data_IF_789783792462
#
_entry.id   IF_789783792462
#
_cell.length_a   1.000
_cell.length_b   1.000
_cell.length_c   1.000
_cell.angle_alpha   90.00
_cell.angle_beta   90.00
_cell.angle_gamma   90.00
#
_symmetry.space_group_name_H-M   'P 1'
#
loop_
_entity.id
_entity.type
_entity.pdbx_description
1 polymer ?
#
# COMPACT_ATOMS: atom_id res chain seq x y z
N UNK A 1 -4.26 -14.93 -9.46
CA UNK A 1 -4.55 -13.61 -9.06
C UNK A 1 -3.11 -13.10 -8.91
N UNK A 2 -2.67 -12.18 -9.62
CA UNK A 2 -0.83 -12.17 -9.94
C UNK A 2 -0.30 -11.44 -8.59
N UNK A 3 0.96 -10.94 -8.98
CA UNK A 3 1.86 -10.36 -8.44
C UNK A 3 1.78 -8.52 -8.98
N UNK A 4 1.51 -7.71 -8.93
CA UNK A 4 0.95 -6.57 -9.51
C UNK A 4 2.20 -5.30 -8.92
N UNK A 5 2.90 -4.45 -9.85
CA UNK A 5 3.49 -3.87 -9.76
C UNK A 5 3.03 -2.55 -8.92
N UNK A 6 2.95 -2.03 -8.13
CA UNK A 6 2.14 -0.69 -8.11
C UNK A 6 3.55 0.14 -7.77
N UNK A 7 3.13 1.54 -7.98
CA UNK A 7 3.61 2.85 -8.31
C UNK A 7 3.16 4.26 -7.56
N UNK A 8 3.75 4.80 -6.97
CA UNK A 8 3.59 5.98 -6.57
C UNK A 8 4.24 7.25 -6.76
N UNK A 9 3.19 7.98 -7.59
CA UNK A 9 3.93 9.13 -8.47
C UNK A 9 5.10 8.46 -9.71
N UNK A 10 4.82 7.59 -10.34
CA UNK A 10 5.67 7.05 -11.12
C UNK A 10 6.59 6.44 -10.62
N UNK A 11 6.92 5.78 -9.22
CA UNK A 11 7.74 5.62 -8.94
C UNK A 11 7.69 4.26 -8.23
N UNK A 12 8.45 3.15 -8.86
CA UNK A 12 7.69 1.99 -8.11
C UNK A 12 7.77 1.71 -6.64
N UNK A 13 7.16 1.47 -6.00
CA UNK A 13 7.11 1.41 -4.54
C UNK A 13 7.82 -0.24 -4.43
N UNK A 14 6.88 -1.31 -5.30
CA UNK A 14 7.17 -2.62 -4.79
C UNK A 14 6.04 -3.52 -5.55
N UNK A 15 6.56 -4.83 -5.16
CA UNK A 15 5.30 -5.97 -5.65
C UNK A 15 3.92 -5.89 -4.68
N UNK A 16 2.94 -6.30 -4.61
CA UNK A 16 1.69 -6.58 -4.06
C UNK A 16 1.45 -8.03 -4.49
N UNK A 17 0.72 -8.68 -3.55
CA UNK A 17 -0.34 -10.05 -4.39
C UNK A 17 -1.55 -9.60 -4.02
N UNK A 18 -2.09 -9.24 -5.48
CA UNK A 18 -3.57 -9.20 -5.30
C UNK A 18 -4.75 -9.70 -5.53
N UNK A 19 -5.58 -9.74 -4.30
CA UNK A 19 -6.40 -10.93 -3.89
C UNK A 19 -8.13 -10.31 -3.88
N UNK A 20 -8.71 -9.87 -4.86
CA UNK A 20 -10.11 -9.56 -4.61
C UNK A 20 -10.09 -8.08 -4.48
N UNK A 21 -10.39 -7.50 -3.47
CA UNK A 21 -10.50 -6.15 -3.01
C UNK A 21 -9.76 -5.93 -2.31
N UNK A 22 -8.01 -6.60 -1.88
CA UNK A 22 -7.43 -6.42 -1.31
C UNK A 22 -6.09 -6.56 -1.74
N UNK A 23 -4.59 -5.52 -1.82
CA UNK A 23 -3.71 -5.67 -1.80
C UNK A 23 -2.77 -6.08 -1.09
N UNK A 24 -2.18 -7.55 -0.50
CA UNK A 24 -1.06 -7.61 0.16
C UNK A 24 0.08 -7.16 -0.15
N UNK A 25 0.50 -6.25 0.41
CA UNK A 25 2.12 -5.84 0.32
C UNK A 25 2.78 -6.66 0.98
N UNK A 26 3.99 -7.13 0.36
CA UNK A 26 4.91 -8.32 0.30
C UNK A 26 6.51 -7.97 0.68
N UNK A 27 6.55 -6.49 1.38
CA UNK A 27 7.36 -5.73 2.52
C UNK A 27 7.72 -6.76 3.18
N UNK A 28 9.46 -7.28 3.35
CA UNK A 28 9.76 -7.91 4.39
C UNK A 28 9.16 -6.93 5.88
N UNK A 29 9.07 -7.79 7.17
CA UNK A 29 8.70 -7.00 8.09
C UNK A 29 9.12 -6.06 9.00
N UNK A 30 10.87 -5.92 8.54
CA UNK A 30 11.35 -4.82 8.79
C UNK A 30 11.51 -3.51 8.09
N UNK A 31 10.54 -3.78 7.11
CA UNK A 31 10.77 -2.52 6.21
C UNK A 31 9.23 -2.39 6.05
N UNK A 32 8.50 -2.48 6.90
CA UNK A 32 6.84 -2.32 7.10
C UNK A 32 7.28 -1.08 7.53
N UNK A 33 6.58 0.40 6.87
CA UNK A 33 6.52 1.94 7.68
C UNK A 33 5.29 1.61 8.90
N UNK A 34 5.73 1.84 9.78
CA UNK A 34 5.42 2.01 11.19
C UNK A 34 5.14 4.10 11.43
N UNK A 35 4.10 4.50 11.19
CA UNK A 35 4.03 5.83 11.23
C UNK A 35 3.29 5.64 12.82
N UNK A 36 3.99 6.42 13.37
CA UNK A 36 3.33 7.35 14.74
C UNK A 36 2.18 7.99 14.43
N UNK A 37 2.50 9.02 13.36
CA UNK A 37 2.20 10.05 13.35
C UNK A 37 0.61 9.51 12.60
N UNK A 38 -1.02 9.82 12.89
CA UNK A 38 -1.83 9.82 12.03
C UNK A 38 -2.32 10.95 11.65
N UNK A 39 -3.09 10.63 10.24
CA UNK A 39 -3.60 11.68 9.52
C UNK A 39 -4.47 13.12 9.99
N UNK A 40 -3.90 14.06 10.25
CA UNK A 40 -4.66 15.34 11.03
C UNK A 40 -6.00 15.93 10.47
N UNK A 41 -5.80 15.25 9.59
CA UNK A 41 -7.59 15.54 8.30
C UNK A 41 -7.93 14.16 8.08
N UNK A 42 -9.43 14.30 8.07
CA UNK A 42 -9.92 13.07 8.11
C UNK A 42 -10.36 12.61 6.39
N UNK A 43 -9.51 11.43 6.28
CA UNK A 43 -10.14 10.97 4.54
C UNK A 43 -11.14 10.81 4.00
N UNK A 44 -11.22 12.02 3.24
CA UNK A 44 -12.57 11.50 2.31
C UNK A 44 -12.37 10.39 1.39
N UNK A 45 -13.27 9.25 2.01
CA UNK A 45 -13.71 8.11 0.97
C UNK A 45 -14.64 8.78 0.11
N UNK A 46 -14.28 8.81 -1.48
CA UNK A 46 -15.44 8.71 -2.35
C UNK A 46 -15.83 7.31 -2.32
N UNK A 47 -17.46 7.61 -2.11
CA UNK A 47 -18.43 6.26 -2.61
C UNK A 47 -18.61 5.78 -4.03
#
# INVERSE_FOLDING_TARGET
KDFVLITYKNEPIGFVKNMDNRANNLYPQPWRIRSPHPPAEPVNFIR
#
